data_IF_248055043254
#
_entry.id   IF_248055043254
#
_cell.length_a   1.000
_cell.length_b   1.000
_cell.length_c   1.000
_cell.angle_alpha   90.00
_cell.angle_beta   90.00
_cell.angle_gamma   90.00
#
_symmetry.space_group_name_H-M   'P 1'
#
loop_
_entity.id
_entity.type
_entity.pdbx_description
1 polymer ?
#
# COMPACT_ATOMS: atom_id res chain seq x y z
N UNK A 1 16.56 54.17 -16.35
CA UNK A 1 15.73 53.42 -17.24
C UNK A 1 14.00 53.55 -16.36
N UNK A 2 13.60 54.63 -17.67
CA UNK A 2 11.91 55.18 -16.65
C UNK A 2 11.09 53.77 -16.25
N UNK A 3 10.50 53.07 -15.62
CA UNK A 3 10.31 52.07 -14.90
C UNK A 3 8.44 52.91 -16.01
N UNK A 4 7.72 52.31 -16.36
CA UNK A 4 6.25 52.30 -16.80
C UNK A 4 5.64 51.28 -16.24
N UNK A 5 4.73 52.45 -15.38
CA UNK A 5 4.00 51.71 -13.95
C UNK A 5 2.37 51.43 -14.57
N UNK A 6 2.19 51.19 -15.70
CA UNK A 6 0.92 50.55 -16.56
C UNK A 6 1.45 49.06 -16.79
N UNK A 7 2.60 48.69 -17.01
CA UNK A 7 3.50 47.42 -17.70
C UNK A 7 3.54 46.87 -16.17
N UNK A 8 4.56 47.62 -14.68
CA UNK A 8 4.60 47.49 -13.83
C UNK A 8 3.07 46.70 -12.69
N UNK A 9 2.28 47.28 -13.26
CA UNK A 9 0.55 46.81 -12.12
C UNK A 9 0.36 45.52 -13.01
N UNK A 10 0.63 45.78 -14.45
CA UNK A 10 0.09 44.20 -15.09
C UNK A 10 0.80 43.11 -14.89
N UNK A 11 2.24 43.64 -14.94
CA UNK A 11 3.22 42.31 -14.21
C UNK A 11 2.68 41.84 -12.96
N UNK A 12 2.68 42.54 -11.67
CA UNK A 12 2.06 42.46 -10.70
C UNK A 12 0.92 41.97 -10.60
N UNK A 13 -0.16 42.58 -11.14
CA UNK A 13 -1.45 40.90 -11.69
C UNK A 13 -1.58 40.33 -12.23
N UNK A 14 -0.48 39.83 -13.48
CA UNK A 14 -0.45 38.84 -13.36
C UNK A 14 0.26 37.85 -12.96
N UNK A 15 1.37 38.06 -12.07
CA UNK A 15 2.09 37.60 -11.13
C UNK A 15 0.76 36.96 -9.93
N UNK A 16 0.14 37.86 -9.31
CA UNK A 16 -0.76 37.39 -8.24
C UNK A 16 -1.73 36.07 -8.98
N UNK A 17 -2.15 36.67 -10.35
CA UNK A 17 -3.52 35.61 -10.52
C UNK A 17 -2.45 33.44 -11.14
N UNK A 18 -1.37 34.24 -11.19
CA UNK A 18 0.15 32.86 -11.58
C UNK A 18 -0.02 32.06 -10.05
N UNK A 19 0.38 33.20 -9.16
CA UNK A 19 0.32 32.44 -7.47
C UNK A 19 -1.19 31.74 -7.09
N UNK A 20 -2.43 32.72 -7.21
CA UNK A 20 -3.88 32.09 -6.96
C UNK A 20 -3.81 30.43 -8.02
N UNK A 21 -3.63 30.34 -9.14
CA UNK A 21 -3.27 29.11 -9.92
C UNK A 21 -2.71 28.17 -9.78
N UNK A 22 -1.49 28.54 -9.04
CA UNK A 22 -0.30 27.36 -8.30
C UNK A 22 -1.38 27.32 -6.79
N UNK A 23 -1.53 27.90 -6.19
CA UNK A 23 -2.35 27.58 -4.99
C UNK A 23 -3.24 26.43 -5.14
N UNK A 24 -4.60 26.55 -6.13
CA UNK A 24 -5.44 25.77 -5.91
C UNK A 24 -5.15 24.71 -7.20
N UNK A 25 -4.39 24.61 -8.10
CA UNK A 25 -3.93 23.54 -8.57
C UNK A 25 -2.93 22.24 -7.06
N UNK A 26 -2.42 22.78 -6.54
CA UNK A 26 -1.09 22.71 -4.96
C UNK A 26 -2.29 21.85 -4.77
N UNK A 27 -3.59 22.75 -4.21
CA UNK A 27 -4.66 21.91 -2.92
C UNK A 27 -5.69 21.28 -3.42
N UNK A 28 -5.62 21.13 -4.53
CA UNK A 28 -6.47 19.96 -5.30
C UNK A 28 -5.56 18.73 -5.16
N UNK A 29 -4.32 19.23 -5.83
CA UNK A 29 -3.39 17.56 -5.80
C UNK A 29 -2.69 16.78 -4.70
N UNK A 30 -2.83 17.86 -3.76
CA UNK A 30 -2.59 17.12 -2.65
C UNK A 30 -3.97 16.67 -2.12
N UNK A 31 -4.98 17.43 -1.81
CA UNK A 31 -6.64 16.97 -1.25
C UNK A 31 -7.17 15.86 -2.01
N UNK A 32 -7.39 16.16 -3.40
CA UNK A 32 -7.68 15.19 -4.47
C UNK A 32 -8.15 13.75 -3.76
N UNK A 33 -6.71 13.21 -3.64
CA UNK A 33 -6.12 11.15 -3.08
C UNK A 33 -6.74 11.16 -1.68
N UNK A 34 -7.02 12.36 -0.86
CA UNK A 34 -7.15 12.57 0.79
C UNK A 34 -8.79 12.10 0.10
N UNK A 35 -9.48 12.55 -0.77
CA UNK A 35 -11.23 13.10 -0.37
C UNK A 35 -11.66 11.44 -1.10
N UNK A 36 -10.91 11.21 -2.48
CA UNK A 36 -11.37 9.83 -2.78
C UNK A 36 -11.21 8.69 -1.96
N UNK A 37 -10.28 8.48 -1.28
CA UNK A 37 -10.27 7.74 0.08
C UNK A 37 -10.65 7.76 1.27
N UNK A 38 -11.44 9.22 1.74
CA UNK A 38 -12.54 9.57 2.34
C UNK A 38 -13.60 8.74 1.48
N UNK A 39 -13.80 8.97 0.51
CA UNK A 39 -15.22 8.66 0.01
C UNK A 39 -15.59 7.00 0.08
N UNK A 40 -14.09 6.34 -0.83
CA UNK A 40 -14.13 5.20 0.01
C UNK A 40 -14.52 4.47 1.42
N UNK A 41 -14.62 4.99 2.23
CA UNK A 41 -14.91 5.15 3.18
C UNK A 41 -15.75 4.97 4.18
N UNK A 42 -16.37 5.92 3.25
CA UNK A 42 -17.89 5.69 3.47
C UNK A 42 -19.22 5.43 3.02
N UNK A 43 -18.28 4.95 1.65
CA UNK A 43 -19.19 4.03 0.66
C UNK A 43 -19.15 1.92 1.47
N UNK A 44 -18.22 2.15 1.65
CA UNK A 44 -17.87 1.00 2.60
C UNK A 44 -18.47 0.53 3.77
N UNK A 45 -18.61 2.11 4.75
CA UNK A 45 -19.35 1.78 6.17
C UNK A 45 -20.95 1.82 5.93
N UNK A 46 -21.38 2.68 4.95
CA UNK A 46 -22.37 2.76 4.20
C UNK A 46 -23.47 1.72 4.34
N UNK A 47 -22.78 0.74 2.63
CA UNK A 47 -23.11 -1.08 3.09
C UNK A 47 -22.75 -1.73 4.19
N UNK A 48 -22.21 -1.53 5.01
CA UNK A 48 -22.12 -2.08 7.07
C UNK A 48 -23.82 -1.64 7.26
N UNK A 49 -24.16 -0.53 7.60
CA UNK A 49 -25.52 0.08 8.26
C UNK A 49 -26.47 -0.57 6.98
N UNK A 50 -26.36 -0.58 5.75
CA UNK A 50 -27.60 -0.97 4.78
C UNK A 50 -27.83 -2.54 5.19
N UNK A 51 -26.43 -3.16 5.60
CA UNK A 51 -26.59 -4.87 5.45
C UNK A 51 -27.08 -4.93 7.04
N UNK A 52 -26.53 -4.23 7.89
CA UNK A 52 -27.39 -4.47 9.44
C UNK A 52 -27.95 -3.37 9.91
N UNK A 53 -29.21 -2.90 9.87
CA UNK A 53 -30.00 -1.97 10.14
C UNK A 53 -29.73 -1.42 11.49
N UNK A 54 -29.43 -2.26 12.33
CA UNK A 54 -29.18 -1.94 14.09
C UNK A 54 -27.89 -1.90 14.52
N UNK A 55 -26.88 -1.77 13.91
CA UNK A 55 -25.44 -1.51 14.02
C UNK A 55 -25.39 -0.15 14.50
N UNK A 56 -24.46 -0.36 16.02
CA UNK A 56 -24.34 1.04 16.76
C UNK A 56 -22.86 0.90 16.77
N UNK A 57 -22.10 2.06 17.44
CA UNK A 57 -20.69 2.31 17.49
C UNK A 57 -19.62 1.72 16.28
N UNK A 58 -20.65 2.01 14.91
CA UNK A 58 -19.57 1.59 14.07
C UNK A 58 -18.46 2.13 13.54
N UNK A 59 -17.23 1.82 14.13
CA UNK A 59 -15.95 2.05 13.91
C UNK A 59 -14.80 1.98 12.94
N UNK A 60 -14.29 2.42 12.16
CA UNK A 60 -13.03 2.06 11.47
C UNK A 60 -11.79 1.63 12.37
N UNK A 61 -10.88 0.77 11.99
CA UNK A 61 -9.44 0.45 12.41
C UNK A 61 -8.95 0.37 11.94
N UNK A 62 -7.78 1.23 11.34
CA UNK A 62 -6.55 0.62 10.61
C UNK A 62 -5.12 0.64 10.96
N UNK A 63 -4.40 -0.67 11.05
CA UNK A 63 -2.94 -0.65 11.76
C UNK A 63 -2.41 -0.97 10.28
N UNK A 64 -1.24 -0.27 10.33
CA UNK A 64 0.28 0.17 9.37
C UNK A 64 1.28 -0.99 10.24
N UNK A 65 1.88 -1.88 9.52
CA UNK A 65 2.92 -2.28 10.32
C UNK A 65 3.82 -2.19 8.78
N UNK A 66 5.46 -1.54 9.33
CA UNK A 66 6.38 -1.15 8.54
C UNK A 66 7.35 -2.56 8.85
N UNK A 67 7.86 -3.28 8.16
CA UNK A 67 8.56 -4.19 8.39
C UNK A 67 9.72 -4.45 7.04
N UNK A 68 10.78 -4.36 7.22
CA UNK A 68 11.87 -4.25 6.22
C UNK A 68 12.39 -5.99 6.14
N UNK A 69 12.58 -6.04 5.46
CA UNK A 69 13.57 -7.56 4.76
C UNK A 69 14.55 -7.04 4.87
N UNK A 70 15.67 -7.81 5.38
CA UNK A 70 17.34 -7.36 4.63
C UNK A 70 17.84 -8.55 4.45
N UNK A 71 19.22 -9.04 4.16
CA UNK A 71 20.00 -10.59 3.81
C UNK A 71 21.42 -9.91 4.43
N UNK A 72 21.58 -10.85 5.64
CA UNK A 72 23.57 -11.24 5.91
C UNK A 72 24.28 -11.93 5.02
N UNK A 73 25.03 -12.71 5.20
CA UNK A 73 25.82 -14.03 4.29
C UNK A 73 24.91 -15.05 4.80
N UNK A 74 24.26 -15.36 5.57
CA UNK A 74 24.14 -16.65 5.50
C UNK A 74 21.89 -16.82 5.76
N UNK A 75 21.16 -15.60 6.59
CA UNK A 75 20.47 -15.12 6.81
C UNK A 75 19.61 -14.28 5.88
N UNK A 76 18.50 -14.42 6.03
CA UNK A 76 17.24 -13.23 5.70
C UNK A 76 16.92 -12.85 7.46
N UNK A 77 16.73 -11.64 7.34
CA UNK A 77 16.35 -10.80 8.63
C UNK A 77 15.02 -9.63 8.45
N UNK A 78 14.60 -9.97 9.13
CA UNK A 78 13.10 -9.74 9.28
C UNK A 78 13.16 -7.96 10.12
N UNK A 79 13.16 -7.13 10.03
CA UNK A 79 13.38 -5.77 11.07
C UNK A 79 11.62 -4.95 11.12
N UNK A 80 11.72 -4.32 12.51
CA UNK A 80 10.41 -3.53 12.59
C UNK A 80 10.96 -2.07 12.33
N UNK A 81 10.20 -1.12 12.54
CA UNK A 81 10.21 0.11 11.91
C UNK A 81 10.96 1.11 12.56
N UNK A 82 11.85 0.53 13.98
CA UNK A 82 12.76 0.94 14.88
C UNK A 82 14.18 0.67 14.15
N UNK A 83 14.23 -0.75 13.51
CA UNK A 83 15.33 -1.26 12.39
C UNK A 83 15.80 -2.03 13.32
N UNK A 84 15.16 -2.39 14.73
CA UNK A 84 15.31 -4.00 15.08
C UNK A 84 15.20 -5.22 14.77
N UNK A 85 15.78 -6.38 14.77
CA UNK A 85 15.58 -8.06 14.08
C UNK A 85 14.69 -8.09 14.99
N UNK A 86 13.64 -8.63 14.55
CA UNK A 86 12.10 -9.39 14.62
C UNK A 86 12.35 -10.69 14.29
N UNK A 87 12.98 -11.68 13.71
CA UNK A 87 13.46 -13.16 12.93
C UNK A 87 13.68 -12.72 12.12
N UNK A 88 14.63 -14.33 11.98
CA UNK A 88 15.68 -14.16 11.21
C UNK A 88 15.45 -15.96 10.41
N UNK A 89 15.72 -16.34 9.06
CA UNK A 89 15.83 -17.21 8.35
C UNK A 89 17.20 -17.64 7.69
N UNK A 90 17.92 -18.69 7.89
CA UNK A 90 18.87 -19.11 7.00
C UNK A 90 18.13 -19.65 5.54
N UNK A 91 18.99 -18.99 4.90
CA UNK A 91 18.80 -19.13 3.37
C UNK A 91 18.56 -20.08 2.39
N UNK A 92 19.24 -20.85 2.51
CA UNK A 92 18.90 -22.45 2.82
C UNK A 92 17.41 -22.91 2.80
N UNK A 93 17.16 -22.43 3.44
CA UNK A 93 15.54 -22.72 4.24
C UNK A 93 14.38 -21.97 3.23
N UNK A 94 14.46 -21.45 2.18
CA UNK A 94 14.06 -20.82 1.24
C UNK A 94 13.45 -22.03 0.10
N UNK A 95 11.85 -21.32 0.58
CA UNK A 95 11.33 -22.53 -0.74
C UNK A 95 10.48 -21.79 -1.81
N UNK A 96 11.42 -21.23 -2.38
CA UNK A 96 10.58 -20.23 -3.77
C UNK A 96 10.28 -20.95 -4.99
N UNK A 97 10.98 -21.80 -5.10
CA UNK A 97 10.13 -22.85 -5.98
C UNK A 97 9.26 -23.59 -5.98
N UNK A 98 8.86 -24.03 -4.79
CA UNK A 98 7.65 -24.65 -4.20
C UNK A 98 6.73 -23.77 -3.96
N UNK A 99 6.71 -22.65 -3.36
CA UNK A 99 6.02 -21.75 -3.56
C UNK A 99 5.02 -21.46 -4.95
N UNK A 100 5.90 -21.37 -5.93
CA UNK A 100 5.38 -20.92 -7.53
C UNK A 100 4.47 -21.99 -7.65
N UNK A 101 4.73 -23.58 -7.30
CA UNK A 101 3.93 -24.49 -7.91
C UNK A 101 2.99 -24.89 -7.08
N UNK A 102 3.07 -24.39 -5.23
CA UNK A 102 1.71 -24.60 -4.93
C UNK A 102 0.84 -23.01 -5.29
N UNK A 103 0.96 -22.13 -5.88
CA UNK A 103 0.26 -21.16 -6.35
C UNK A 103 -0.10 -21.34 -7.46
N UNK A 104 1.05 -22.02 -8.87
CA UNK A 104 -0.21 -22.20 -9.98
C UNK A 104 -1.04 -23.29 -9.24
N UNK A 105 -0.73 -24.45 -8.49
CA UNK A 105 -1.89 -25.01 -8.59
C UNK A 105 -3.06 -25.20 -8.09
N UNK A 106 -2.92 -23.78 -6.82
CA UNK A 106 -4.41 -23.23 -6.35
C UNK A 106 -4.89 -22.52 -6.66
N UNK A 107 -4.31 -21.75 -7.44
CA UNK A 107 -5.28 -20.35 -7.98
C UNK A 107 -5.01 -20.53 -9.26
N UNK A 108 -3.92 -21.15 -10.34
CA UNK A 108 -4.08 -21.59 -11.75
C UNK A 108 -3.51 -20.32 -12.18
N UNK A 109 -2.36 -18.99 -11.35
CA UNK A 109 -2.12 -18.40 -11.29
C UNK A 109 -0.89 -18.53 -12.85
N UNK A 110 -0.60 -17.01 -12.96
CA UNK A 110 0.60 -16.67 -14.17
C UNK A 110 1.33 -16.03 -13.73
N UNK A 111 2.59 -15.84 -14.27
CA UNK A 111 3.15 -14.32 -13.90
C UNK A 111 3.76 -13.92 -12.53
N UNK A 112 4.24 -15.44 -12.23
CA UNK A 112 4.53 -15.56 -10.62
C UNK A 112 5.84 -14.48 -10.18
N UNK A 113 5.39 -13.48 -9.38
CA UNK A 113 6.65 -12.97 -9.27
C UNK A 113 6.53 -13.32 -7.25
N UNK A 114 7.83 -13.39 -6.64
CA UNK A 114 7.75 -13.91 -4.95
C UNK A 114 8.72 -13.08 -5.13
N UNK A 115 8.19 -12.43 -3.56
CA UNK A 115 9.51 -11.73 -2.41
C UNK A 115 9.12 -12.18 -1.14
N UNK A 116 10.00 -11.34 -0.31
CA UNK A 116 9.65 -12.13 1.22
C UNK A 116 9.35 -10.71 1.83
N UNK A 117 8.52 -11.16 2.65
CA UNK A 117 7.36 -9.79 3.86
C UNK A 117 7.52 -10.46 4.86
N UNK A 118 6.25 -9.82 5.39
CA UNK A 118 5.93 -10.05 6.71
C UNK A 118 4.49 -10.16 7.04
N UNK A 119 3.32 -11.19 7.15
CA UNK A 119 2.22 -11.07 7.34
C UNK A 119 1.58 -11.30 8.62
N UNK A 120 1.61 -9.96 9.17
CA UNK A 120 1.42 -9.25 10.58
C UNK A 120 2.05 -9.88 11.72
N UNK A 121 2.19 -11.43 11.87
CA UNK A 121 2.92 -11.78 13.17
C UNK A 121 3.68 -12.73 12.75
N UNK A 122 3.98 -13.43 11.59
CA UNK A 122 5.32 -14.21 10.60
C UNK A 122 5.82 -13.54 9.27
N UNK A 123 7.15 -14.06 8.82
CA UNK A 123 7.53 -14.01 7.75
C UNK A 123 6.50 -14.87 6.68
N UNK A 124 6.63 -13.95 5.39
CA UNK A 124 5.83 -14.53 4.54
C UNK A 124 6.64 -14.16 3.14
N UNK A 125 6.10 -15.26 2.16
CA UNK A 125 6.36 -15.41 0.81
C UNK A 125 5.40 -14.21 0.14
N UNK A 126 5.72 -13.23 -0.47
CA UNK A 126 4.51 -12.41 -1.02
C UNK A 126 4.52 -12.93 -1.91
N UNK A 127 3.35 -13.01 -3.00
CA UNK A 127 3.85 -13.31 -4.46
C UNK A 127 2.85 -12.37 -4.64
N UNK A 128 3.02 -11.86 -5.74
CA UNK A 128 2.20 -10.92 -6.66
C UNK A 128 2.28 -11.93 -8.16
N UNK A 129 0.56 -11.72 -8.63
CA UNK A 129 0.47 -12.85 -9.73
C UNK A 129 -0.50 -12.40 -10.35
N UNK A 130 -1.03 -13.17 -11.75
CA UNK A 130 -2.16 -12.79 -12.29
C UNK A 130 -3.41 -13.22 -11.21
N UNK A 131 -3.46 -14.17 -10.57
CA UNK A 131 -5.11 -13.98 -9.82
C UNK A 131 -4.63 -12.43 -8.75
N UNK A 132 -3.71 -11.63 -8.29
CA UNK A 132 -3.36 -11.03 -7.25
C UNK A 132 -2.41 -11.12 -6.15
N UNK A 133 -2.33 -10.47 -5.27
CA UNK A 133 -1.41 -10.85 -4.44
C UNK A 133 -1.80 -11.70 -3.06
N UNK A 134 -0.78 -12.97 -2.82
CA UNK A 134 -1.11 -13.64 -2.19
C UNK A 134 -0.12 -13.70 -1.09
N UNK A 135 0.07 -13.49 0.01
CA UNK A 135 0.18 -14.14 1.10
C UNK A 135 0.57 -15.26 1.76
N UNK A 136 2.05 -15.94 1.56
CA UNK A 136 2.11 -17.71 1.93
C UNK A 136 3.05 -17.67 3.23
N UNK A 137 2.77 -18.03 4.49
CA UNK A 137 3.75 -18.59 5.34
C UNK A 137 4.75 -19.19 5.30
N UNK A 138 5.84 -18.41 5.99
CA UNK A 138 7.31 -18.87 5.27
C UNK A 138 7.31 -20.22 5.61
N UNK A 139 6.97 -20.90 6.38
CA UNK A 139 7.32 -22.36 7.35
C UNK A 139 6.34 -23.19 6.59
N UNK A 140 5.17 -23.11 6.66
CA UNK A 140 3.97 -24.10 6.55
C UNK A 140 3.22 -24.27 4.85
N UNK A 141 3.72 -22.73 4.32
CA UNK A 141 2.91 -22.23 2.87
C UNK A 141 1.54 -21.92 3.49
N UNK A 142 1.44 -21.76 4.18
CA UNK A 142 -0.49 -21.36 3.94
C UNK A 142 -0.72 -20.15 3.79
N UNK A 143 -2.34 -20.21 3.25
CA UNK A 143 -2.09 -18.58 3.22
C UNK A 143 -2.58 -17.81 4.28
N UNK A 144 -2.15 -16.56 4.77
CA UNK A 144 -2.66 -15.60 5.62
C UNK A 144 -2.77 -14.63 4.80
N UNK A 145 -3.48 -14.45 3.72
CA UNK A 145 -3.70 -13.23 3.12
C UNK A 145 -4.01 -13.71 1.31
N UNK A 146 -5.46 -13.18 1.09
CA UNK A 146 -5.46 -13.24 -0.58
C UNK A 146 -6.39 -11.58 -0.77
N UNK A 147 -5.64 -11.15 -1.73
CA UNK A 147 -6.21 -10.29 -2.46
C UNK A 147 -6.65 -10.33 -3.93
N UNK A 148 -7.09 -11.11 -4.44
CA UNK A 148 -7.89 -11.06 -5.48
C UNK A 148 -7.84 -9.60 -6.56
N UNK A 149 -7.50 -9.66 -7.72
CA UNK A 149 -7.00 -8.34 -8.77
C UNK A 149 -8.07 -8.27 -9.02
N UNK A 150 -8.70 -6.85 -9.03
CA UNK A 150 -9.59 -6.36 -9.39
C UNK A 150 -10.42 -5.88 -7.99
N UNK A 151 -10.08 -6.06 -6.83
CA UNK A 151 -10.61 -6.11 -5.45
C UNK A 151 -10.52 -4.62 -4.33
N UNK A 152 -9.73 -3.64 -5.39
CA UNK A 152 -8.93 -2.61 -4.56
C UNK A 152 -9.73 -1.92 -4.66
#
# INVERSE_FOLDING_TARGET
MKINGKSLAVSIGLLAVLLIVLLVESSIFISGPSRKYEEKIDEQMSAIRDTYKEIKNLRRDAFYYITYVGEDADNYVWFNDKGKAIVSRKKDTEQTDKVKQEVQKRYGAKEIQVALGYGYDNPVYVVDCSAGEILLDYDSLKEVYYLKKGEA
#
